data_IF_099102577316
#
_entry.id   IF_099102577316
#
_cell.length_a   1.000
_cell.length_b   1.000
_cell.length_c   1.000
_cell.angle_alpha   90.00
_cell.angle_beta   90.00
_cell.angle_gamma   90.00
#
_symmetry.space_group_name_H-M   'P 1'
#
loop_
_entity.id
_entity.type
_entity.pdbx_description
1 polymer ?
#
# COMPACT_ATOMS: atom_id res chain seq x y z
N UNK A 1 -13.32 -11.26 -45.87
CA UNK A 1 -12.78 -12.88 -45.26
C UNK A 1 -13.44 -13.18 -44.19
N UNK A 2 -13.51 -12.16 -42.78
CA UNK A 2 -14.17 -13.01 -41.61
C UNK A 2 -15.74 -13.07 -41.59
N UNK A 3 -16.27 -11.83 -42.49
CA UNK A 3 -18.10 -12.01 -42.52
C UNK A 3 -18.55 -13.27 -42.92
N UNK A 4 -17.67 -14.15 -44.14
CA UNK A 4 -18.23 -15.32 -44.57
C UNK A 4 -17.74 -16.49 -43.96
N UNK A 5 -16.94 -16.63 -43.11
CA UNK A 5 -16.74 -17.06 -41.97
C UNK A 5 -17.21 -17.32 -41.16
N UNK A 6 -18.02 -16.67 -40.22
CA UNK A 6 -18.90 -16.22 -39.21
C UNK A 6 -20.53 -16.76 -39.74
N UNK A 7 -20.66 -16.07 -41.59
CA UNK A 7 -22.03 -16.72 -42.14
C UNK A 7 -21.84 -18.07 -41.90
N UNK A 8 -20.69 -19.22 -42.38
CA UNK A 8 -20.81 -20.32 -42.33
C UNK A 8 -21.00 -20.87 -41.34
N UNK A 9 -20.44 -20.47 -39.88
CA UNK A 9 -20.56 -20.62 -38.61
C UNK A 9 -21.90 -20.91 -37.61
N UNK A 10 -22.66 -19.58 -37.97
CA UNK A 10 -24.02 -19.19 -37.74
C UNK A 10 -24.84 -20.15 -38.51
N UNK A 11 -24.64 -20.70 -39.78
CA UNK A 11 -25.67 -21.14 -40.35
C UNK A 11 -26.13 -22.66 -40.26
N UNK A 12 -25.03 -23.03 -39.21
CA UNK A 12 -25.29 -24.22 -38.62
C UNK A 12 -25.53 -24.61 -37.06
N UNK A 13 -26.53 -24.51 -36.63
CA UNK A 13 -26.38 -24.60 -35.09
C UNK A 13 -25.72 -25.82 -34.28
N UNK A 14 -25.07 -26.71 -34.66
CA UNK A 14 -24.22 -27.34 -34.22
C UNK A 14 -22.53 -26.85 -34.36
N UNK A 15 -22.49 -25.89 -35.50
CA UNK A 15 -21.08 -25.06 -35.53
C UNK A 15 -21.02 -24.37 -35.14
N UNK A 16 -22.25 -23.29 -34.43
CA UNK A 16 -22.51 -22.55 -33.70
C UNK A 16 -22.22 -22.58 -32.30
N UNK A 17 -22.39 -23.92 -31.42
CA UNK A 17 -22.19 -25.08 -30.23
C UNK A 17 -20.46 -25.15 -30.29
N UNK A 18 -20.66 -25.41 -31.60
CA UNK A 18 -19.20 -25.99 -31.13
C UNK A 18 -18.03 -24.49 -30.63
N UNK A 19 -18.45 -23.53 -32.01
CA UNK A 19 -17.58 -22.24 -31.87
C UNK A 19 -17.24 -21.63 -30.45
N UNK A 20 -18.87 -21.83 -30.04
CA UNK A 20 -18.88 -21.03 -28.67
C UNK A 20 -18.32 -21.91 -27.64
N UNK A 21 -18.33 -22.98 -27.57
CA UNK A 21 -17.00 -24.23 -26.67
C UNK A 21 -15.73 -23.79 -27.14
N UNK A 22 -15.06 -23.36 -28.50
CA UNK A 22 -13.99 -23.93 -28.52
C UNK A 22 -13.29 -22.13 -27.72
N UNK A 23 -14.90 -21.05 -28.40
CA UNK A 23 -14.67 -19.64 -28.11
C UNK A 23 -14.22 -19.76 -26.03
N UNK A 24 -15.16 -20.62 -25.58
CA UNK A 24 -15.24 -20.75 -23.93
C UNK A 24 -13.85 -21.32 -23.69
N UNK A 25 -13.56 -22.34 -24.63
CA UNK A 25 -11.76 -23.11 -24.02
C UNK A 25 -10.88 -22.13 -23.91
N UNK A 26 -10.77 -21.27 -25.10
CA UNK A 26 -10.02 -20.28 -25.42
C UNK A 26 -10.00 -19.50 -24.28
N UNK A 27 -10.86 -19.03 -24.11
CA UNK A 27 -10.79 -17.67 -22.99
C UNK A 27 -10.47 -18.26 -21.17
N UNK A 28 -11.11 -19.79 -21.32
CA UNK A 28 -10.35 -20.29 -19.99
C UNK A 28 -8.98 -20.36 -20.06
N UNK A 29 -8.36 -21.43 -20.81
CA UNK A 29 -6.99 -21.29 -21.24
C UNK A 29 -5.72 -19.98 -21.10
N UNK A 30 -6.26 -18.29 -21.95
CA UNK A 30 -5.85 -17.00 -21.97
C UNK A 30 -6.22 -16.70 -20.33
N UNK A 31 -6.81 -16.99 -19.59
CA UNK A 31 -7.31 -16.81 -17.96
C UNK A 31 -6.22 -17.24 -17.30
N UNK A 32 -5.62 -18.91 -17.04
CA UNK A 32 -5.33 -19.20 -16.47
C UNK A 32 -3.84 -18.86 -16.54
N UNK A 33 -3.21 -19.06 -18.44
CA UNK A 33 -2.46 -18.59 -18.80
C UNK A 33 -1.97 -16.97 -18.32
N UNK A 34 -2.83 -15.68 -17.87
CA UNK A 34 -2.57 -14.82 -17.59
C UNK A 34 -2.41 -15.12 -16.00
N UNK A 35 -3.19 -15.76 -15.30
CA UNK A 35 -2.88 -15.83 -13.86
C UNK A 35 -1.57 -16.90 -13.71
N UNK A 36 -0.86 -17.57 -14.55
CA UNK A 36 0.28 -17.63 -14.44
C UNK A 36 1.23 -17.15 -14.81
N UNK A 37 1.36 -16.46 -15.70
CA UNK A 37 2.17 -15.34 -16.17
C UNK A 37 2.13 -14.11 -15.32
N UNK A 38 1.13 -13.44 -14.78
CA UNK A 38 1.19 -12.79 -13.85
C UNK A 38 1.43 -13.12 -12.80
N UNK A 39 2.75 -12.71 -12.04
CA UNK A 39 2.93 -13.23 -10.46
C UNK A 39 1.94 -12.70 -9.69
N UNK A 40 1.49 -13.06 -8.19
CA UNK A 40 0.96 -12.55 -8.03
C UNK A 40 0.95 -11.04 -7.71
N UNK A 41 0.57 -9.92 -8.31
CA UNK A 41 0.69 -8.46 -8.32
C UNK A 41 -0.30 -8.66 -6.97
N UNK A 42 0.59 -7.90 -6.13
CA UNK A 42 0.11 -7.95 -4.80
C UNK A 42 -0.79 -6.33 -5.10
N UNK A 43 -2.46 -7.25 -5.40
CA UNK A 43 -3.72 -6.92 -5.99
C UNK A 43 -3.16 -4.99 -5.41
N UNK A 44 -3.20 -3.98 -6.12
CA UNK A 44 -3.11 -2.54 -5.90
C UNK A 44 -5.48 -2.50 -6.20
N UNK A 45 -5.55 -2.73 -4.65
CA UNK A 45 -7.06 -1.88 -3.72
C UNK A 45 -6.56 -0.93 -2.67
N UNK A 46 -5.96 0.24 -3.75
CA UNK A 46 -6.44 1.51 -2.74
C UNK A 46 -7.54 1.22 -2.07
N UNK A 47 -7.84 1.27 -0.64
CA UNK A 47 -8.65 0.60 -0.11
C UNK A 47 -8.42 0.24 1.65
N UNK A 48 -9.51 -0.18 2.07
CA UNK A 48 -9.29 -0.47 3.85
C UNK A 48 -9.24 -1.89 4.05
N UNK A 49 -8.24 -1.70 4.59
CA UNK A 49 -7.71 -3.32 4.69
C UNK A 49 -7.82 -3.68 6.83
N UNK A 50 -8.33 -4.86 7.39
CA UNK A 50 -8.20 -5.12 8.49
C UNK A 50 -6.78 -5.88 8.57
N UNK A 51 -6.35 -5.57 9.37
CA UNK A 51 -5.13 -6.47 9.78
C UNK A 51 -4.78 -6.66 10.91
N UNK A 52 -4.47 -8.11 11.37
CA UNK A 52 -4.17 -8.30 12.51
C UNK A 52 -3.19 -7.97 13.89
N UNK A 53 -3.16 -8.18 14.89
CA UNK A 53 -2.23 -8.07 15.85
C UNK A 53 -0.91 -8.76 15.87
N UNK A 54 0.37 -8.05 16.10
CA UNK A 54 1.69 -8.33 15.12
C UNK A 54 1.73 -8.37 13.76
N UNK A 55 0.99 -7.94 13.29
CA UNK A 55 1.16 -7.74 11.65
C UNK A 55 2.19 -6.64 11.52
N UNK A 56 2.81 -7.10 10.51
CA UNK A 56 4.29 -5.86 10.22
C UNK A 56 3.15 -5.37 8.50
N UNK A 57 3.13 -3.59 8.93
CA UNK A 57 3.04 -3.50 7.85
C UNK A 57 3.84 -2.88 6.87
N UNK A 58 5.29 -2.40 7.40
CA UNK A 58 6.45 -1.91 6.96
C UNK A 58 7.45 -2.73 7.38
N UNK A 59 8.62 -2.99 6.36
CA UNK A 59 9.60 -4.00 7.17
C UNK A 59 10.84 -2.43 7.17
N UNK A 60 11.98 -2.26 7.71
CA UNK A 60 12.88 -1.39 7.88
C UNK A 60 13.57 -2.10 6.48
N UNK A 61 14.51 -1.16 5.73
CA UNK A 61 15.49 -1.58 4.69
C UNK A 61 14.57 -1.95 3.46
N UNK A 62 13.34 -2.26 3.32
CA UNK A 62 12.40 -2.72 2.20
C UNK A 62 12.18 -1.12 0.71
N UNK A 63 11.82 -1.20 -0.08
CA UNK A 63 11.65 -0.40 -0.95
C UNK A 63 10.06 0.05 -0.66
N UNK A 64 10.02 1.23 -0.85
CA UNK A 64 8.91 1.98 -0.61
C UNK A 64 7.79 2.06 -1.94
N UNK A 65 6.62 1.53 -1.90
CA UNK A 65 6.04 1.41 -3.04
C UNK A 65 4.19 1.55 -2.73
N UNK A 66 4.23 2.11 -1.28
CA UNK A 66 2.82 2.45 -1.07
C UNK A 66 2.90 3.26 0.24
N UNK A 67 2.07 4.25 0.80
CA UNK A 67 2.09 4.57 1.93
C UNK A 67 0.68 4.37 2.88
N UNK A 68 0.43 4.21 4.07
CA UNK A 68 -0.91 4.10 4.52
C UNK A 68 -1.03 5.04 5.88
N UNK A 69 -2.01 4.78 6.32
CA UNK A 69 -3.37 5.52 7.17
C UNK A 69 -3.61 4.62 8.07
N UNK A 70 -3.88 4.98 9.37
CA UNK A 70 -4.49 4.49 10.76
C UNK A 70 -5.47 4.55 10.28
N UNK A 71 -6.75 4.07 10.48
CA UNK A 71 -7.93 4.20 10.36
C UNK A 71 -8.72 4.40 11.79
N UNK A 72 -8.27 3.03 12.31
CA UNK A 72 -8.87 2.50 13.68
C UNK A 72 -7.30 1.28 14.12
N UNK A 73 -7.27 1.33 15.47
CA UNK A 73 -6.52 1.03 16.43
C UNK A 73 -5.10 1.27 16.22
N UNK A 74 -3.97 0.52 16.82
CA UNK A 74 -2.71 0.93 17.23
C UNK A 74 -1.63 0.73 16.23
N UNK A 75 -0.66 1.12 16.34
CA UNK A 75 0.65 0.65 15.90
C UNK A 75 1.94 1.02 16.40
N UNK A 76 3.34 0.38 16.19
CA UNK A 76 4.51 1.28 16.65
C UNK A 76 5.54 0.81 15.84
N UNK A 77 6.99 2.03 16.11
CA UNK A 77 7.28 1.68 14.78
C UNK A 77 8.80 1.13 15.81
N UNK A 78 9.68 0.42 15.11
CA UNK A 78 10.64 0.29 15.35
C UNK A 78 11.63 0.27 14.57
N UNK A 79 13.51 0.52 14.73
CA UNK A 79 14.31 0.93 14.27
C UNK A 79 15.31 -0.04 14.88
N UNK A 80 15.79 -1.11 14.09
CA UNK A 80 16.97 -2.15 14.34
C UNK A 80 16.61 -2.95 15.65
N UNK A 81 15.18 -3.26 16.07
CA UNK A 81 14.37 -3.96 16.41
C UNK A 81 13.45 -3.04 17.89
N UNK A 82 14.79 -1.69 18.01
CA UNK A 82 14.21 -0.98 19.22
C UNK A 82 13.03 -0.24 18.82
N UNK A 83 11.92 -0.06 19.81
CA UNK A 83 10.67 0.77 19.72
C UNK A 83 11.18 2.64 19.83
N UNK A 84 10.87 2.88 18.32
CA UNK A 84 11.25 4.26 18.40
C UNK A 84 10.16 5.30 18.48
N UNK A 85 8.89 4.24 18.51
CA UNK A 85 7.62 5.41 19.21
C UNK A 85 6.10 4.84 18.25
N UNK A 86 5.16 5.60 19.18
CA UNK A 86 4.06 4.99 18.29
C UNK A 86 3.60 5.62 16.83
N UNK A 87 2.71 5.00 16.20
CA UNK A 87 1.72 5.69 14.86
C UNK A 87 0.42 6.11 15.44
N UNK A 88 0.09 7.30 15.59
CA UNK A 88 -1.57 7.78 16.29
C UNK A 88 -2.22 7.32 14.67
N UNK A 89 -3.26 7.33 15.06
CA UNK A 89 -4.63 7.36 14.37
C UNK A 89 -4.57 8.57 13.56
N UNK A 90 -5.06 8.50 12.38
CA UNK A 90 -5.40 9.57 11.17
C UNK A 90 -4.27 10.03 10.46
N UNK A 91 -2.78 9.33 11.10
CA UNK A 91 -1.56 10.02 10.16
C UNK A 91 -1.27 9.03 9.26
N UNK A 92 -0.20 10.01 8.29
CA UNK A 92 -0.12 9.36 7.30
C UNK A 92 0.96 8.39 7.61
N UNK A 93 1.61 7.38 7.41
CA UNK A 93 3.33 6.74 7.74
C UNK A 93 3.23 5.99 6.27
N UNK A 94 4.49 6.26 6.86
CA UNK A 94 5.97 5.11 5.47
C UNK A 94 5.75 6.76 3.96
N UNK A 95 5.38 7.20 4.59
CA UNK A 95 5.45 8.72 3.32
C UNK A 95 6.95 8.59 3.08
N UNK A 96 8.13 9.28 3.69
CA UNK A 96 9.28 9.59 4.02
C UNK A 96 10.30 9.10 2.57
N UNK A 97 10.28 7.79 2.62
CA UNK A 97 11.18 7.09 1.89
C UNK A 97 10.03 7.22 0.65
N UNK A 98 8.62 7.34 0.35
CA UNK A 98 8.02 7.45 -1.35
C UNK A 98 8.54 8.80 -1.60
N UNK A 99 8.69 9.94 -0.87
CA UNK A 99 8.94 10.97 -1.09
C UNK A 99 10.72 11.30 -1.55
N UNK A 100 11.40 10.68 -0.90
CA UNK A 100 13.09 10.45 -0.94
C UNK A 100 13.42 9.82 -1.69
N UNK A 101 12.93 8.44 -2.11
CA UNK A 101 12.94 7.81 -2.78
C UNK A 101 14.48 6.77 -2.12
N UNK A 102 14.54 6.77 -0.64
CA UNK A 102 15.23 6.23 0.24
C UNK A 102 14.77 4.74 0.47
N UNK A 103 15.00 4.04 1.53
CA UNK A 103 14.79 2.56 1.94
C UNK A 103 14.08 3.68 3.23
N UNK A 104 13.19 1.90 3.45
CA UNK A 104 12.65 2.18 4.57
C UNK A 104 13.66 2.70 6.13
N UNK A 105 13.19 3.61 6.53
CA UNK A 105 13.28 4.11 7.96
C UNK A 105 13.84 3.34 9.07
N UNK A 106 12.24 2.41 9.08
CA UNK A 106 12.05 1.98 10.32
C UNK A 106 10.64 0.41 9.87
N UNK A 107 10.78 -0.64 10.86
CA UNK A 107 9.60 -1.48 10.88
C UNK A 107 8.53 -0.76 11.81
N UNK A 108 7.01 -1.04 10.70
CA UNK A 108 6.14 -0.65 11.53
C UNK A 108 5.05 -2.04 11.87
N UNK A 109 4.55 -1.85 13.22
CA UNK A 109 3.82 -3.21 13.39
C UNK A 109 3.05 -2.63 14.02
N UNK A 110 1.67 -4.07 13.99
CA UNK A 110 0.33 -3.82 14.50
C UNK A 110 0.67 -3.81 15.71
N UNK A 111 0.18 -3.37 17.28
CA UNK A 111 0.28 -3.71 18.45
C UNK A 111 -1.19 -4.48 19.03
N UNK A 112 -2.33 -3.82 18.25
CA UNK A 112 -3.58 -4.34 18.09
C UNK A 112 -4.26 -4.73 16.59
N UNK A 113 -5.40 -5.51 16.94
CA UNK A 113 -6.33 -5.75 15.65
C UNK A 113 -6.46 -4.06 15.13
N UNK A 114 -6.65 -3.88 13.74
CA UNK A 114 -6.56 -2.83 13.58
C UNK A 114 -6.90 -2.63 11.83
N UNK A 115 -7.54 -1.43 11.67
CA UNK A 115 -8.30 -0.62 9.94
C UNK A 115 -7.25 0.27 9.33
N UNK A 116 -6.53 -0.58 8.54
CA UNK A 116 -5.24 0.90 7.87
C UNK A 116 -5.99 1.12 6.66
N UNK A 117 -5.63 1.98 5.96
CA UNK A 117 -6.11 2.57 4.47
C UNK A 117 -4.41 2.20 3.90
N UNK A 118 -4.56 1.88 2.73
CA UNK A 118 -3.26 1.52 2.05
C UNK A 118 -3.33 2.13 0.30
N UNK A 119 -2.53 3.24 -0.04
CA UNK A 119 -2.14 3.91 -0.94
C UNK A 119 -0.98 3.78 -2.02
N UNK A 120 -1.23 3.87 -2.84
CA UNK A 120 -0.52 3.13 -3.89
C UNK A 120 0.69 4.83 -3.69
N UNK A 121 2.00 4.38 -4.10
CA UNK A 121 2.98 5.68 -4.26
C UNK A 121 2.22 6.79 -5.56
N UNK A 122 2.28 6.11 -6.63
CA UNK A 122 1.76 7.37 -8.03
C UNK A 122 0.38 7.66 -7.45
N UNK A 123 0.09 7.09 -6.52
CA UNK A 123 -1.61 7.47 -6.38
C UNK A 123 -1.34 9.03 -5.20
N UNK A 124 -0.49 8.40 -4.84
CA UNK A 124 0.09 9.66 -3.27
C UNK A 124 0.28 10.55 -3.66
N UNK A 125 1.73 10.34 -4.70
CA UNK A 125 2.40 11.67 -5.33
C UNK A 125 1.27 12.40 -6.18
N UNK A 126 0.67 11.83 -6.93
CA UNK A 126 -0.75 12.59 -7.52
C UNK A 126 -2.00 13.13 -6.65
N UNK A 127 -2.10 12.25 -5.78
CA UNK A 127 -2.74 13.40 -4.61
C UNK A 127 -1.82 14.36 -4.00
N UNK A 128 -0.78 14.37 -3.67
CA UNK A 128 -0.06 15.51 -2.80
C UNK A 128 0.09 16.63 -4.01
N UNK A 129 0.18 16.28 -4.92
CA UNK A 129 0.17 17.71 -6.39
C UNK A 129 -0.95 18.39 -6.67
N UNK A 130 -2.30 17.27 -6.76
CA UNK A 130 -4.06 17.97 -7.32
C UNK A 130 -4.11 18.65 -5.62
N UNK A 131 -4.11 18.14 -4.46
CA UNK A 131 -4.87 18.55 -3.28
C UNK A 131 -3.71 19.08 -2.28
N UNK A 132 -4.18 20.57 -2.21
CA UNK A 132 -3.01 21.20 -1.23
C UNK A 132 -2.92 20.92 0.30
N UNK A 133 -4.35 20.49 0.56
CA UNK A 133 -4.61 20.27 1.69
C UNK A 133 -4.00 19.02 2.55
N UNK A 134 -3.76 17.60 1.65
CA UNK A 134 -3.17 16.71 1.96
C UNK A 134 -1.51 16.79 2.41
N UNK A 135 -0.40 17.51 1.31
CA UNK A 135 0.60 18.46 1.68
C UNK A 135 0.35 19.18 2.80
N UNK A 136 -0.58 19.72 3.11
CA UNK A 136 -0.68 20.59 4.51
C UNK A 136 -0.90 19.83 5.69
N UNK A 137 -1.20 18.77 5.56
CA UNK A 137 -1.31 17.86 6.33
C UNK A 137 -0.15 16.98 6.83
N UNK A 138 0.29 16.32 6.13
CA UNK A 138 1.98 16.09 6.09
C UNK A 138 2.92 16.76 6.65
N UNK A 139 3.10 17.40 6.13
CA UNK A 139 3.79 18.55 7.24
C UNK A 139 4.02 18.92 8.30
N UNK A 140 2.18 19.39 8.78
CA UNK A 140 1.83 20.11 10.26
C UNK A 140 1.99 18.68 10.75
N UNK A 141 1.86 17.17 10.60
CA UNK A 141 2.19 15.81 11.36
C UNK A 141 3.56 16.06 11.49
N UNK A 142 4.96 15.99 10.62
CA UNK A 142 5.92 16.11 10.59
C UNK A 142 6.51 17.36 11.60
N UNK A 143 6.22 18.32 11.14
CA UNK A 143 6.13 19.77 11.88
C UNK A 143 5.87 19.11 13.80
N UNK A 144 4.90 18.46 14.06
CA UNK A 144 4.37 18.26 15.08
C UNK A 144 5.70 17.45 15.81
N UNK A 145 5.92 16.51 15.02
CA UNK A 145 6.98 15.28 15.45
C UNK A 145 8.30 15.72 15.12
N UNK A 146 8.78 16.60 14.95
CA UNK A 146 10.28 17.64 14.87
C UNK A 146 10.04 18.34 16.28
N UNK A 147 8.70 18.47 16.92
CA UNK A 147 8.59 19.36 17.76
C UNK A 147 8.97 18.57 18.99
N UNK A 148 8.49 17.55 19.07
CA UNK A 148 7.84 16.27 20.15
C UNK A 148 9.41 15.83 20.46
N UNK A 149 10.40 15.13 19.05
CA UNK A 149 11.41 15.05 19.38
C UNK A 149 12.56 16.16 20.00
N UNK A 150 12.30 17.14 19.66
CA UNK A 150 13.18 18.61 20.35
C UNK A 150 12.99 18.39 21.73
N UNK A 151 12.06 18.74 21.88
CA UNK A 151 11.78 18.39 23.37
C UNK A 151 12.42 17.38 24.36
N UNK A 152 12.12 16.16 23.72
CA UNK A 152 12.46 14.84 24.23
C UNK A 152 14.24 14.81 24.58
N UNK A 153 14.75 15.58 23.44
CA UNK A 153 16.55 16.16 23.30
C UNK A 153 16.75 16.58 24.18
N UNK A 154 15.99 17.56 24.53
CA UNK A 154 16.40 18.82 25.75
C UNK A 154 16.00 18.39 26.73
N UNK A 155 14.82 17.22 27.39
CA UNK A 155 15.25 16.80 28.51
C UNK A 155 16.00 15.57 28.99
N UNK A 156 16.64 15.12 27.57
CA UNK A 156 17.61 14.62 27.89
C UNK A 156 19.28 14.94 28.27
N UNK A 157 19.14 16.15 27.46
CA UNK A 157 20.48 17.08 27.56
C UNK A 157 20.50 17.81 28.58
N UNK A 158 19.47 18.19 29.18
CA UNK A 158 19.00 18.54 30.81
C UNK A 158 19.60 17.36 31.80
N UNK A 159 18.90 16.16 31.78
CA UNK A 159 19.48 15.11 32.71
C UNK A 159 20.87 14.80 32.62
N UNK A 160 21.13 15.10 31.88
CA UNK A 160 22.89 14.39 31.46
C UNK A 160 24.06 15.95 32.11
N UNK A 161 23.20 16.82 32.31
CA UNK A 161 24.03 18.16 33.12
C UNK A 161 23.99 17.92 34.37
N UNK A 162 22.83 17.27 34.85
CA UNK A 162 22.47 16.85 36.22
C UNK A 162 23.37 15.98 36.89
N UNK A 163 23.90 14.77 36.36
CA UNK A 163 24.72 13.70 36.73
C UNK A 163 26.12 13.96 36.77
#
# INVERSE_FOLDING_TARGET
RKTAVFRHIYADPQRSELFLQYMAGQTALLSDAIARLKQPEFRSTNGFQRVSSGEVLIRQGDEADHVFVIIEGHAEAFVDGQKVGDVPKDEIFGAMAVFTGERRDASIVRSKPSTIMRIAKDQFMSLAQSNPKIAGSLIESMARRIDLLNKQVTQLTAQKTTN
#
